data_IF_662965998552
#
_entry.id   IF_662965998552
#
_cell.length_a   1.000
_cell.length_b   1.000
_cell.length_c   1.000
_cell.angle_alpha   90.00
_cell.angle_beta   90.00
_cell.angle_gamma   90.00
#
_symmetry.space_group_name_H-M   'P 1'
#
loop_
_entity.id
_entity.type
_entity.pdbx_description
1 polymer ?
#
# COMPACT_ATOMS: atom_id res chain seq x y z
N UNK A 1 21.64 -11.32 -18.41
CA UNK A 1 20.60 -10.29 -18.32
C UNK A 1 19.11 -11.03 -17.85
N UNK A 2 19.06 -12.23 -18.62
CA UNK A 2 17.69 -13.04 -18.58
C UNK A 2 17.34 -13.81 -17.31
N UNK A 3 18.83 -14.30 -17.25
CA UNK A 3 18.78 -14.83 -15.97
C UNK A 3 18.26 -14.80 -14.38
N UNK A 4 18.91 -13.61 -14.39
CA UNK A 4 18.66 -12.51 -13.32
C UNK A 4 17.26 -12.34 -12.96
N UNK A 5 16.92 -11.94 -13.42
CA UNK A 5 15.12 -10.91 -13.95
C UNK A 5 14.40 -12.48 -13.53
N UNK A 6 14.76 -13.67 -14.24
CA UNK A 6 14.21 -15.24 -13.70
C UNK A 6 14.25 -15.40 -11.97
N UNK A 7 15.45 -14.79 -11.85
CA UNK A 7 15.98 -15.39 -10.44
C UNK A 7 15.40 -14.11 -9.12
N UNK A 8 14.91 -13.10 -9.82
CA UNK A 8 14.43 -12.02 -9.59
C UNK A 8 12.76 -12.02 -8.75
N UNK A 9 12.50 -12.60 -9.69
CA UNK A 9 10.83 -12.91 -9.93
C UNK A 9 10.34 -14.39 -9.40
N UNK A 10 11.15 -15.37 -9.25
CA UNK A 10 11.40 -16.66 -8.08
C UNK A 10 11.49 -16.42 -6.62
N UNK A 11 12.52 -15.86 -6.37
CA UNK A 11 12.58 -14.97 -5.02
C UNK A 11 11.69 -13.92 -4.58
N UNK A 12 11.31 -12.97 -5.01
CA UNK A 12 9.70 -12.57 -5.13
C UNK A 12 8.31 -13.71 -4.60
N UNK A 13 8.29 -14.59 -5.87
CA UNK A 13 7.67 -15.44 -5.78
C UNK A 13 7.82 -16.20 -4.37
N UNK A 14 8.95 -16.85 -3.78
CA UNK A 14 9.25 -17.45 -2.94
C UNK A 14 9.28 -16.86 -1.48
N UNK A 15 9.59 -15.46 -1.70
CA UNK A 15 9.48 -14.92 -1.11
C UNK A 15 7.80 -14.43 -0.48
N UNK A 16 6.70 -14.34 -1.03
CA UNK A 16 5.72 -14.36 -0.98
C UNK A 16 4.92 -15.96 -0.50
N UNK A 17 5.75 -16.80 -0.25
CA UNK A 17 4.90 -17.89 -0.24
C UNK A 17 5.94 -18.80 0.99
N UNK A 18 6.85 -17.53 1.66
CA UNK A 18 7.87 -18.26 3.33
C UNK A 18 7.00 -18.02 4.21
N UNK A 19 5.97 -17.06 4.36
CA UNK A 19 5.56 -16.47 5.38
C UNK A 19 4.54 -16.77 5.93
N UNK A 20 3.76 -18.20 6.49
CA UNK A 20 2.86 -18.60 6.89
C UNK A 20 3.10 -18.43 8.37
N UNK A 21 2.03 -17.66 8.59
CA UNK A 21 1.56 -16.62 10.44
C UNK A 21 2.53 -15.68 10.89
N UNK A 22 2.67 -14.46 9.71
CA UNK A 22 3.25 -12.98 10.95
C UNK A 22 1.97 -12.91 11.38
N UNK A 23 1.35 -13.57 13.35
CA UNK A 23 0.39 -13.49 13.68
C UNK A 23 0.14 -11.69 14.42
N UNK A 24 -0.22 -11.42 14.95
CA UNK A 24 -1.10 -10.27 16.22
C UNK A 24 -0.09 -9.49 16.88
N UNK A 25 -0.42 -8.40 16.68
CA UNK A 25 -0.22 -7.29 17.14
C UNK A 25 -1.22 -6.98 18.52
N UNK A 26 -1.50 -8.06 19.76
CA UNK A 26 -1.57 -7.89 20.51
C UNK A 26 -0.73 -8.34 21.90
N UNK A 27 -0.78 -7.52 23.15
CA UNK A 27 0.11 -7.60 24.28
C UNK A 27 0.46 -9.75 24.78
N UNK A 28 0.26 -10.31 24.30
CA UNK A 28 0.32 -11.75 24.15
C UNK A 28 1.01 -12.68 23.14
N UNK A 29 2.16 -12.09 22.75
CA UNK A 29 2.80 -13.31 22.03
C UNK A 29 3.81 -14.13 22.47
N UNK A 30 3.41 -15.19 22.28
CA UNK A 30 4.43 -16.47 22.55
C UNK A 30 6.02 -16.13 22.51
N UNK A 31 6.98 -16.52 23.23
CA UNK A 31 8.34 -16.26 23.24
C UNK A 31 8.63 -16.76 21.59
N UNK A 32 8.17 -17.85 20.91
CA UNK A 32 8.27 -17.87 19.82
C UNK A 32 7.65 -17.19 18.71
N UNK A 33 6.77 -16.72 18.58
CA UNK A 33 6.25 -15.91 17.60
C UNK A 33 6.87 -14.59 17.61
N UNK A 34 7.56 -13.95 19.29
CA UNK A 34 8.61 -12.69 19.02
C UNK A 34 9.99 -13.09 18.89
N UNK A 35 10.69 -14.47 18.55
CA UNK A 35 11.81 -14.78 18.00
C UNK A 35 11.53 -15.26 16.18
N UNK A 36 10.03 -15.60 15.68
CA UNK A 36 9.95 -15.54 14.03
C UNK A 36 9.84 -14.34 14.09
N UNK A 37 9.21 -13.60 14.67
CA UNK A 37 9.12 -11.91 13.98
C UNK A 37 10.35 -10.96 13.81
N UNK A 38 11.25 -11.61 14.83
CA UNK A 38 12.77 -10.64 15.32
C UNK A 38 13.32 -10.74 14.21
N UNK A 39 13.20 -12.46 13.60
CA UNK A 39 14.23 -13.36 12.49
C UNK A 39 13.75 -12.42 11.20
N UNK A 40 12.94 -12.59 10.97
CA UNK A 40 11.72 -11.96 10.00
C UNK A 40 12.11 -10.27 9.77
N UNK A 41 11.59 -9.83 10.49
CA UNK A 41 12.88 -8.27 10.76
C UNK A 41 14.63 -8.13 10.42
N UNK A 42 15.10 -9.32 10.72
CA UNK A 42 16.77 -9.66 10.13
C UNK A 42 17.23 -9.62 8.52
N UNK A 43 16.17 -10.57 8.45
CA UNK A 43 16.03 -11.60 7.22
C UNK A 43 15.31 -10.54 6.01
N UNK A 44 14.23 -9.63 6.05
CA UNK A 44 13.03 -9.39 5.08
C UNK A 44 13.47 -8.00 5.11
N UNK A 45 13.09 -8.00 3.42
CA UNK A 45 13.65 -6.05 3.54
C UNK A 45 12.82 -5.80 4.28
N UNK A 46 13.23 -4.00 4.71
CA UNK A 46 12.45 -3.19 5.08
C UNK A 46 11.48 -2.56 4.44
N UNK A 47 11.13 -2.58 3.33
CA UNK A 47 10.00 -2.25 3.05
C UNK A 47 8.73 -3.48 3.32
N UNK A 48 9.09 -4.08 3.29
CA UNK A 48 8.46 -5.62 3.21
C UNK A 48 7.79 -5.35 5.06
N UNK A 49 8.74 -5.62 5.61
CA UNK A 49 8.38 -5.36 7.19
C UNK A 49 7.49 -4.20 7.85
N UNK A 50 7.97 -2.63 6.98
CA UNK A 50 7.22 -2.11 7.03
C UNK A 50 6.02 -1.55 6.43
N UNK A 51 5.50 -2.22 5.70
CA UNK A 51 4.12 -2.78 4.69
C UNK A 51 3.91 -3.70 6.10
N UNK A 52 3.77 -4.98 6.44
CA UNK A 52 3.25 -5.40 7.94
C UNK A 52 3.03 -4.57 9.06
N UNK A 53 3.92 -3.80 9.74
CA UNK A 53 3.34 -2.67 10.54
C UNK A 53 3.09 -2.06 10.21
N UNK A 54 2.59 -1.67 9.16
CA UNK A 54 1.45 -0.69 8.25
C UNK A 54 -0.24 -1.18 8.72
N UNK A 55 -0.02 -2.25 8.08
CA UNK A 55 -1.07 -3.36 7.94
C UNK A 55 -1.91 -3.65 9.62
N UNK A 56 -0.94 -4.24 10.28
CA UNK A 56 -0.61 -4.10 11.67
C UNK A 56 -1.31 -2.72 12.27
N UNK A 57 -1.00 -1.89 12.40
CA UNK A 57 -1.38 -0.16 12.75
C UNK A 57 -2.94 -0.10 12.52
N UNK A 58 -3.29 -0.69 10.96
CA UNK A 58 -4.60 0.19 9.99
C UNK A 58 -5.59 -1.18 10.61
N UNK A 59 -5.09 -2.19 11.20
CA UNK A 59 -5.88 -3.56 11.61
C UNK A 59 -6.73 -3.51 13.02
N UNK A 60 -6.06 -2.43 13.45
CA UNK A 60 -5.60 -2.14 15.30
C UNK A 60 -6.93 -1.35 15.53
N UNK A 61 -7.41 -1.69 17.01
CA UNK A 61 -8.52 -1.18 17.52
C UNK A 61 -8.46 0.75 17.97
N UNK A 62 -6.82 0.45 18.38
CA UNK A 62 -6.58 2.10 18.35
C UNK A 62 -6.99 2.74 16.88
N UNK A 63 -6.46 2.32 15.60
CA UNK A 63 -6.82 3.25 14.79
C UNK A 63 -8.74 2.67 13.97
N UNK A 64 -8.94 2.03 14.35
CA UNK A 64 -10.63 2.21 14.12
C UNK A 64 -11.24 2.96 14.98
N UNK A 65 -10.72 2.71 16.43
CA UNK A 65 -11.42 3.76 17.38
C UNK A 65 -10.80 5.18 16.57
N UNK A 66 -9.87 5.72 16.12
CA UNK A 66 -9.04 6.92 15.50
C UNK A 66 -10.18 7.74 14.43
N UNK A 67 -10.31 6.53 13.75
CA UNK A 67 -11.00 6.62 12.32
C UNK A 67 -13.22 7.01 12.77
N UNK A 68 -13.53 5.92 13.15
CA UNK A 68 -14.68 6.19 14.14
C UNK A 68 -14.89 8.14 14.82
N UNK A 69 -13.80 8.47 15.66
CA UNK A 69 -13.85 9.92 15.99
C UNK A 69 -13.66 10.65 15.11
N UNK A 70 -12.63 10.91 14.23
CA UNK A 70 -11.96 11.63 13.49
C UNK A 70 -12.29 11.89 11.81
N UNK A 71 -13.01 10.55 11.48
CA UNK A 71 -13.55 10.45 9.94
C UNK A 71 -12.35 9.66 9.24
N UNK A 72 -12.42 9.44 8.32
CA UNK A 72 -12.13 8.53 7.38
C UNK A 72 -10.89 9.68 6.82
N UNK A 73 -11.01 10.84 6.71
CA UNK A 73 -10.04 11.87 5.93
C UNK A 73 -9.09 12.31 6.67
N UNK A 74 -9.02 12.31 8.10
CA UNK A 74 -8.29 12.48 8.98
C UNK A 74 -7.45 10.43 9.62
N UNK A 75 -8.37 9.51 9.24
CA UNK A 75 -7.55 8.39 9.25
C UNK A 75 -6.57 8.23 8.19
N UNK A 76 -6.58 8.88 7.00
CA UNK A 76 -5.77 8.91 6.05
C UNK A 76 -4.49 9.36 6.09
N UNK A 77 -4.87 10.72 6.59
CA UNK A 77 -3.38 11.57 7.56
C UNK A 77 -2.91 10.37 8.32
N UNK A 78 -3.65 9.96 8.86
CA UNK A 78 -2.65 9.20 9.97
C UNK A 78 -2.28 7.56 9.52
N UNK A 79 -2.59 7.06 8.52
CA UNK A 79 -1.91 5.82 7.85
C UNK A 79 -0.59 6.78 7.30
N UNK A 80 -0.48 7.80 6.26
CA UNK A 80 0.62 8.29 6.20
C UNK A 80 1.72 8.92 7.32
N UNK A 81 1.04 9.65 8.20
CA UNK A 81 2.24 9.67 9.35
C UNK A 81 2.47 8.63 10.57
N UNK A 82 1.73 7.65 10.46
CA UNK A 82 2.36 6.33 10.80
C UNK A 82 3.57 5.67 9.57
N UNK A 83 3.05 6.17 8.88
CA UNK A 83 4.30 5.43 7.52
C UNK A 83 5.79 5.77 7.97
N UNK A 84 5.59 7.14 7.67
CA UNK A 84 6.93 8.25 8.12
C UNK A 84 7.10 7.61 9.47
N UNK A 85 6.68 7.56 10.71
CA UNK A 85 7.33 7.37 11.99
C UNK A 85 8.18 5.89 11.95
N UNK A 86 7.82 5.31 11.02
CA UNK A 86 8.20 3.39 11.07
C UNK A 86 9.19 3.57 9.70
N UNK A 87 9.44 4.71 9.12
CA UNK A 87 10.59 4.64 8.12
C UNK A 87 11.31 6.27 8.27
N UNK A 88 11.38 6.19 9.52
CA UNK A 88 12.60 7.18 10.16
C UNK A 88 12.53 8.44 8.88
N UNK A 89 11.33 8.81 8.62
CA UNK A 89 10.64 10.13 7.76
C UNK A 89 11.14 9.66 6.19
N UNK A 90 11.70 8.48 5.37
CA UNK A 90 11.69 8.54 3.98
C UNK A 90 10.13 8.25 3.67
N UNK A 91 10.04 9.73 3.32
CA UNK A 91 9.13 9.69 2.12
C UNK A 91 8.74 8.70 1.22
N UNK A 92 9.60 8.38 0.34
CA UNK A 92 9.72 7.40 -0.97
C UNK A 92 8.91 5.79 -0.31
N UNK A 93 9.27 5.65 1.14
CA UNK A 93 9.19 4.38 1.53
C UNK A 93 7.87 4.36 2.51
N UNK A 94 7.92 5.76 2.75
CA UNK A 94 6.51 6.18 3.41
C UNK A 94 5.20 5.88 2.18
N UNK A 95 5.48 6.43 1.33
CA UNK A 95 4.48 6.25 0.10
C UNK A 95 4.30 4.79 -0.37
N UNK A 96 5.23 4.45 -0.50
CA UNK A 96 5.68 3.16 -1.06
C UNK A 96 4.95 2.00 -0.38
N UNK A 97 4.80 1.88 0.78
CA UNK A 97 4.28 1.16 1.72
C UNK A 97 2.65 1.55 1.80
N UNK A 98 2.89 2.55 1.89
CA UNK A 98 1.23 3.64 2.37
C UNK A 98 0.27 2.76 0.70
N UNK A 99 0.61 2.55 -0.49
CA UNK A 99 0.22 1.94 -1.07
C UNK A 99 -0.27 0.61 -1.09
N UNK A 100 0.95 -0.12 -0.77
CA UNK A 100 0.39 -1.78 -0.31
C UNK A 100 -0.06 -1.71 0.62
N UNK A 101 0.10 -1.19 1.46
CA UNK A 101 -0.68 -1.89 2.73
C UNK A 101 -2.21 -1.21 2.93
N UNK A 102 -2.61 -0.47 1.72
CA UNK A 102 -4.09 0.24 1.91
C UNK A 102 -4.84 -0.63 0.49
N UNK A 103 -4.23 -1.67 -0.01
CA UNK A 103 -4.60 -2.46 -0.90
C UNK A 103 -5.74 -3.05 -0.20
N UNK A 104 -7.25 -2.79 -0.80
CA UNK A 104 -8.67 -3.62 -0.54
C UNK A 104 -8.78 -4.93 -0.93
N UNK A 105 -7.75 -5.93 -1.47
CA UNK A 105 -7.34 -7.18 -1.95
C UNK A 105 -6.28 -7.53 -1.48
N UNK A 106 -6.56 -8.77 -1.14
CA UNK A 106 -5.73 -10.31 -0.84
C UNK A 106 -4.97 -10.74 -1.76
N UNK A 107 -5.58 -11.04 -2.83
CA UNK A 107 -4.82 -11.47 -4.18
C UNK A 107 -5.91 -10.96 -5.30
N UNK A 108 -5.21 -11.03 -6.84
CA UNK A 108 -6.03 -10.22 -7.91
C UNK A 108 -5.61 -11.54 -8.86
N UNK A 109 -6.20 -12.07 -10.08
CA UNK A 109 -5.98 -12.49 -10.87
C UNK A 109 -5.42 -11.75 -11.88
N UNK A 110 -4.09 -11.93 -12.85
CA UNK A 110 -3.93 -11.42 -13.64
C UNK A 110 -3.44 -12.00 -14.66
N UNK A 111 -3.59 -11.61 -15.99
CA UNK A 111 -3.00 -12.21 -17.18
C UNK A 111 -1.55 -11.75 -17.57
N UNK A 112 -0.44 -12.56 -17.57
CA UNK A 112 0.83 -11.93 -18.48
C UNK A 112 0.41 -12.06 -19.38
N UNK A 113 0.97 -10.79 -20.42
CA UNK A 113 0.72 -10.55 -21.51
C UNK A 113 1.44 -11.44 -22.58
N UNK A 114 2.74 -11.90 -22.53
CA UNK A 114 3.48 -12.98 -23.12
C UNK A 114 3.26 -14.14 -23.50
N UNK A 115 2.64 -14.64 -22.43
CA UNK A 115 1.87 -16.17 -22.24
C UNK A 115 0.26 -16.58 -22.05
N UNK A 116 -0.70 -14.89 -22.20
CA UNK A 116 -1.69 -15.51 -21.82
C UNK A 116 -2.44 -16.50 -20.86
N UNK A 117 -1.84 -15.99 -19.85
CA UNK A 117 -1.62 -17.49 -18.91
C UNK A 117 -2.26 -16.52 -17.74
N UNK A 118 -3.43 -17.04 -16.86
CA UNK A 118 -3.70 -16.75 -16.00
C UNK A 118 -3.02 -16.63 -14.36
N UNK A 119 -2.13 -15.59 -13.68
CA UNK A 119 -1.01 -16.19 -12.69
C UNK A 119 -2.31 -15.16 -11.47
N UNK A 120 -2.65 -15.89 -10.50
CA UNK A 120 -2.91 -15.17 -9.10
C UNK A 120 -1.90 -14.13 -8.08
N UNK A 121 -1.73 -13.17 -7.97
CA UNK A 121 -1.06 -12.27 -7.03
C UNK A 121 -1.59 -12.37 -6.20
N UNK A 122 -0.83 -12.60 -4.88
CA UNK A 122 -1.00 -12.33 -4.00
C UNK A 122 -0.19 -10.93 -3.39
N UNK A 123 -1.33 -10.49 -3.07
CA UNK A 123 -0.48 -8.96 -2.52
C UNK A 123 -0.33 -8.96 -0.93
N UNK A 124 -1.48 -9.89 -0.19
CA UNK A 124 -0.88 -10.07 1.37
C UNK A 124 -0.81 -11.31 2.23
N UNK A 125 -0.17 -11.86 2.88
CA UNK A 125 0.14 -13.18 3.66
C UNK A 125 -1.13 -13.02 4.21
N UNK A 126 -1.06 -11.82 5.34
CA UNK A 126 -2.39 -12.00 6.55
C UNK A 126 -3.25 -13.03 6.69
N UNK A 127 -3.06 -13.22 7.66
CA UNK A 127 -4.57 -14.15 7.75
C UNK A 127 -5.61 -13.52 7.30
N UNK A 128 -6.69 -14.01 7.22
CA UNK A 128 -8.06 -14.01 6.76
C UNK A 128 -9.04 -13.11 7.44
N UNK A 129 -8.61 -13.72 8.84
CA UNK A 129 -9.24 -12.35 10.05
C UNK A 129 -8.22 -11.17 9.97
N UNK A 130 -6.91 -10.91 9.85
CA UNK A 130 -5.78 -9.87 10.06
C UNK A 130 -6.82 -9.33 8.68
N UNK A 131 -6.71 -9.60 7.49
CA UNK A 131 -7.23 -8.65 6.57
C UNK A 131 -8.48 -8.37 6.45
N UNK A 132 -9.73 -9.18 7.47
CA UNK A 132 -10.74 -8.76 6.89
C UNK A 132 -10.88 -7.31 8.00
N UNK A 133 -10.00 -7.57 9.20
CA UNK A 133 -9.82 -6.49 10.21
C UNK A 133 -9.16 -4.95 9.50
N UNK A 134 -7.90 -4.89 9.11
CA UNK A 134 -7.60 -4.25 8.13
C UNK A 134 -8.59 -3.52 7.33
N UNK A 135 -9.74 -4.39 6.10
CA UNK A 135 -10.58 -4.13 5.53
C UNK A 135 -11.56 -2.86 5.69
N UNK A 136 -12.18 -3.82 6.95
CA UNK A 136 -12.87 -3.42 7.18
C UNK A 136 -12.58 -1.89 8.27
N UNK A 137 -11.72 -2.12 8.55
CA UNK A 137 -10.53 -0.51 9.28
C UNK A 137 -10.25 0.17 7.92
N UNK A 138 -10.64 0.05 6.95
CA UNK A 138 -9.81 1.38 5.96
C UNK A 138 -10.88 2.19 5.86
N UNK A 139 -10.57 3.57 5.48
CA UNK A 139 -11.24 4.62 5.27
C UNK A 139 -11.98 4.17 3.71
N UNK A 140 -13.39 4.82 4.06
CA UNK A 140 -14.12 4.06 2.82
C UNK A 140 -14.89 5.13 2.03
N UNK A 141 -15.23 6.53 3.08
CA UNK A 141 -16.16 7.63 2.85
C UNK A 141 -15.36 8.87 2.70
N UNK A 142 -14.52 9.25 1.86
CA UNK A 142 -13.67 10.49 2.27
C UNK A 142 -13.69 11.26 0.42
N UNK A 143 -14.42 11.07 -0.19
CA UNK A 143 -15.13 11.98 -0.80
C UNK A 143 -16.27 11.86 -1.23
N UNK A 144 -16.50 13.16 -1.55
CA UNK A 144 -18.25 13.80 -1.79
C UNK A 144 -19.15 13.11 -2.65
N UNK A 145 -18.20 12.24 -3.54
CA UNK A 145 -19.25 11.20 -4.66
C UNK A 145 -18.99 9.33 -3.91
N UNK A 146 -18.46 9.57 -2.41
CA UNK A 146 -18.38 8.04 -2.41
C UNK A 146 -19.43 7.11 -2.48
N UNK A 147 -19.19 6.20 -3.13
CA UNK A 147 -20.79 5.41 -3.12
C UNK A 147 -20.86 4.82 -1.54
N UNK A 148 -22.21 4.56 -1.27
CA UNK A 148 -22.64 4.27 -0.26
C UNK A 148 -22.00 2.61 0.10
N UNK A 149 -22.10 1.88 0.02
CA UNK A 149 -21.66 0.81 0.30
C UNK A 149 -20.37 0.41 1.34
N UNK A 150 -20.20 -0.37 1.62
CA UNK A 150 -18.69 -0.91 2.69
C UNK A 150 -17.66 -1.18 2.03
N UNK A 151 -17.67 -0.76 0.46
CA UNK A 151 -16.53 -0.61 -0.36
C UNK A 151 -15.61 0.70 -0.19
N UNK A 152 -16.66 1.47 -1.27
CA UNK A 152 -17.02 2.87 -0.93
C UNK A 152 -15.40 3.14 -1.90
N UNK A 153 -14.87 4.11 -1.56
CA UNK A 153 -13.45 4.56 -1.92
C UNK A 153 -12.20 3.80 -1.13
N UNK A 154 -12.34 2.57 -1.03
CA UNK A 154 -11.06 2.20 -0.31
C UNK A 154 -9.87 1.85 -1.64
N UNK A 155 -10.50 1.39 -2.73
CA UNK A 155 -9.42 1.35 -3.62
C UNK A 155 -9.01 2.67 -4.40
N UNK A 156 -9.38 3.68 -4.38
CA UNK A 156 -8.97 5.09 -3.98
C UNK A 156 -7.51 5.39 -3.11
N UNK A 157 -7.89 4.69 -2.44
CA UNK A 157 -6.51 4.76 -1.38
C UNK A 157 -4.53 4.68 -2.21
N UNK A 158 -4.91 3.37 -2.88
CA UNK A 158 -3.44 2.55 -3.67
C UNK A 158 -3.23 3.79 -4.62
N UNK A 159 -4.25 4.08 -5.27
CA UNK A 159 -4.34 5.12 -6.82
C UNK A 159 -3.79 6.30 -6.34
N UNK A 160 -3.85 7.03 -4.78
CA UNK A 160 -3.49 8.10 -4.13
C UNK A 160 -1.95 7.36 -4.20
N UNK A 161 -1.72 7.14 -2.93
CA UNK A 161 -0.12 6.44 -2.61
C UNK A 161 0.65 6.21 -3.86
N UNK A 162 0.03 4.91 -4.37
CA UNK A 162 0.92 4.95 -5.60
C UNK A 162 1.11 5.69 -6.70
N UNK A 163 0.46 6.56 -7.45
CA UNK A 163 0.79 7.72 -7.81
C UNK A 163 2.28 9.06 -7.25
N UNK A 164 1.47 9.14 -5.97
CA UNK A 164 2.85 9.85 -4.99
C UNK A 164 3.63 9.40 -5.12
N UNK A 165 3.83 8.18 -4.66
CA UNK A 165 5.51 7.34 -4.82
C UNK A 165 5.97 7.35 -6.01
N UNK A 166 5.08 7.33 -6.86
CA UNK A 166 5.97 7.49 -8.84
C UNK A 166 6.15 8.51 -9.17
N UNK A 167 5.53 9.87 -8.39
CA UNK A 167 5.99 11.10 -8.46
C UNK A 167 6.64 11.76 -8.10
N UNK A 168 6.82 11.47 -6.65
CA UNK A 168 7.95 12.04 -5.72
C UNK A 168 9.17 11.38 -6.34
N UNK A 169 9.31 9.65 -6.72
CA UNK A 169 10.37 9.16 -6.87
C UNK A 169 11.32 9.18 -8.25
N UNK A 170 9.93 10.12 -9.29
CA UNK A 170 10.78 10.34 -10.59
C UNK A 170 11.64 11.01 -10.56
N UNK A 171 11.66 12.21 -9.96
CA UNK A 171 12.32 13.55 -9.68
C UNK A 171 13.62 13.46 -9.11
N UNK A 172 13.77 12.21 -7.50
CA UNK A 172 14.50 11.88 -6.98
C UNK A 172 15.73 10.89 -7.56
N UNK A 173 15.46 10.36 -9.07
CA UNK A 173 16.96 9.71 -9.55
C UNK A 173 16.46 8.35 -9.13
N UNK A 174 15.70 7.84 -8.09
CA UNK A 174 15.91 6.55 -7.47
C UNK A 174 14.94 5.79 -8.58
N UNK A 175 13.86 6.32 -9.26
CA UNK A 175 13.45 5.69 -10.57
C UNK A 175 14.21 5.05 -10.89
N UNK A 176 14.82 5.25 -11.75
CA UNK A 176 16.38 4.44 -12.99
C UNK A 176 16.46 3.18 -12.46
N UNK A 177 16.84 3.44 -10.68
CA UNK A 177 17.14 1.97 -10.13
C UNK A 177 16.28 0.69 -10.07
N UNK A 178 14.62 1.30 -9.43
CA UNK A 178 13.52 1.06 -9.23
C UNK A 178 12.53 0.20 -10.42
N UNK A 179 12.43 1.39 -11.02
CA UNK A 179 11.54 1.37 -12.35
C UNK A 179 11.94 0.52 -13.24
N UNK A 180 13.04 -0.41 -13.55
CA UNK A 180 13.10 -1.37 -14.36
C UNK A 180 11.96 -2.70 -14.17
N UNK A 181 12.04 -2.93 -13.11
CA UNK A 181 11.54 -3.80 -12.36
C UNK A 181 9.94 -3.40 -11.85
N UNK A 182 9.44 -2.39 -11.41
CA UNK A 182 8.45 -1.55 -11.01
C UNK A 182 7.63 -0.74 -11.53
N UNK A 183 8.03 -0.54 -12.81
CA UNK A 183 6.29 0.06 -13.90
C UNK A 183 6.14 -1.57 -14.55
N UNK A 184 6.76 -2.29 -14.82
CA UNK A 184 6.22 -3.85 -15.00
C UNK A 184 5.35 -4.19 -13.96
N UNK A 185 5.30 -4.06 -12.94
CA UNK A 185 4.71 -4.04 -11.97
C UNK A 185 3.76 -3.11 -11.34
N UNK A 186 3.85 -1.95 -11.38
CA UNK A 186 2.93 -0.62 -11.59
C UNK A 186 1.75 -0.56 -12.88
N UNK A 187 2.73 -0.60 -13.89
CA UNK A 187 1.42 -1.42 -14.93
C UNK A 187 0.97 -2.40 -15.11
N UNK A 188 1.68 -3.42 -14.52
CA UNK A 188 0.54 -4.55 -14.04
C UNK A 188 -0.86 -3.91 -13.36
N UNK A 189 -0.38 -3.43 -12.19
CA UNK A 189 -0.96 -2.83 -10.93
C UNK A 189 -1.91 -2.26 -11.38
N UNK A 190 -2.07 -1.51 -12.52
CA UNK A 190 -2.89 -0.23 -12.67
C UNK A 190 -3.41 -0.52 -13.62
N UNK A 191 -3.02 -1.68 -14.71
CA UNK A 191 -3.75 -2.39 -15.80
C UNK A 191 -4.68 -3.44 -15.86
N UNK A 192 -4.73 -3.69 -14.29
CA UNK A 192 -5.20 -5.20 -13.65
C UNK A 192 -6.30 -5.22 -13.44
N UNK A 193 -6.94 -3.99 -13.57
CA UNK A 193 -8.63 -3.31 -12.83
C UNK A 193 -8.84 -3.35 -14.19
N UNK A 194 -8.41 -3.57 -15.20
CA UNK A 194 -9.43 -3.27 -16.95
C UNK A 194 -10.59 -2.29 -16.92
N UNK A 195 -10.69 -1.11 -15.94
CA UNK A 195 -12.01 -0.23 -16.52
C UNK A 195 -10.97 0.96 -16.56
N UNK A 196 -11.39 1.90 -17.17
CA UNK A 196 -10.73 3.34 -17.62
C UNK A 196 -11.73 4.00 -16.64
N UNK A 197 -11.53 3.90 -15.23
CA UNK A 197 -12.26 4.73 -14.31
C UNK A 197 -12.10 6.04 -14.14
N UNK A 198 -13.28 6.97 -14.57
CA UNK A 198 -12.65 8.45 -14.12
C UNK A 198 -12.28 9.02 -12.75
N UNK A 199 -12.75 8.21 -11.95
CA UNK A 199 -12.09 8.38 -10.64
C UNK A 199 -10.97 8.14 -10.33
N UNK A 200 -10.21 6.41 -10.83
CA UNK A 200 -9.03 6.39 -10.65
C UNK A 200 -8.07 7.48 -10.94
N UNK A 201 -8.26 8.06 -12.71
CA UNK A 201 -7.60 8.77 -13.02
C UNK A 201 -7.35 10.08 -12.27
N UNK A 202 -8.87 10.54 -12.16
CA UNK A 202 -8.52 11.76 -11.07
C UNK A 202 -7.98 11.94 -9.75
N UNK A 203 -8.09 10.37 -8.53
CA UNK A 203 -7.34 9.90 -7.81
C UNK A 203 -5.20 10.32 -8.14
N UNK A 204 -5.44 9.41 -8.96
CA UNK A 204 -3.87 9.71 -9.66
C UNK A 204 -3.34 10.93 -9.71
N UNK A 205 -4.39 12.03 -10.39
CA UNK A 205 -3.46 12.99 -10.72
C UNK A 205 -3.49 13.85 -9.49
N UNK A 206 -4.68 13.56 -8.36
CA UNK A 206 -4.05 14.08 -7.30
C UNK A 206 -3.00 13.39 -6.72
N UNK A 207 -2.85 12.24 -6.20
CA UNK A 207 -1.44 11.48 -5.84
C UNK A 207 -0.42 12.16 -6.51
N UNK A 208 0.36 12.27 -7.53
CA UNK A 208 1.21 12.61 -7.87
C UNK A 208 1.32 14.05 -7.80
N UNK A 209 0.00 15.07 -7.92
CA UNK A 209 0.07 16.45 -7.28
C UNK A 209 0.69 16.06 -6.10
N UNK A 210 0.43 15.35 -5.11
CA UNK A 210 0.86 15.17 -3.65
C UNK A 210 2.39 14.53 -3.46
N UNK A 211 2.77 13.89 -4.40
CA UNK A 211 4.40 13.51 -4.83
C UNK A 211 5.16 14.49 -4.54
N UNK A 212 4.43 16.00 -6.08
CA UNK A 212 5.63 16.42 -6.22
C UNK A 212 5.35 17.70 -5.28
N UNK A 213 4.27 18.15 -4.75
CA UNK A 213 4.21 18.90 -3.81
C UNK A 213 5.31 18.92 -2.47
N UNK A 214 5.45 17.31 -2.08
CA UNK A 214 6.53 16.94 -1.18
C UNK A 214 7.95 17.50 -1.66
N UNK A 215 8.26 16.90 -2.90
CA UNK A 215 9.24 17.35 -3.18
C UNK A 215 9.98 18.58 -3.06
N UNK A 216 8.89 19.58 -3.00
CA UNK A 216 9.16 20.87 -2.72
C UNK A 216 9.00 21.74 -1.65
N UNK A 217 8.93 20.81 -0.32
CA UNK A 217 8.83 21.01 1.03
C UNK A 217 7.08 21.73 0.74
N UNK A 218 6.33 21.50 0.10
CA UNK A 218 5.33 22.30 0.36
C UNK A 218 4.11 21.03 1.29
N UNK A 219 4.41 20.96 2.59
CA UNK A 219 3.36 20.10 3.06
C UNK A 219 1.98 20.59 3.28
N UNK A 220 1.23 19.10 2.99
CA UNK A 220 0.01 19.42 2.90
C UNK A 220 -0.12 17.85 3.40
N UNK A 221 -1.27 17.47 4.02
CA UNK A 221 -1.25 16.25 4.32
C UNK A 221 -2.43 15.29 3.17
N UNK A 222 -2.22 14.55 2.88
CA UNK A 222 -3.01 13.45 1.66
C UNK A 222 -5.04 14.15 2.07
N UNK A 223 -5.67 14.34 3.02
CA UNK A 223 -6.77 14.52 3.15
C UNK A 223 -7.01 15.78 2.96
N UNK A 224 -5.65 16.96 2.55
CA UNK A 224 -6.31 18.24 2.01
C UNK A 224 -6.44 18.10 0.62
N UNK A 225 -5.93 17.09 -0.12
CA UNK A 225 -5.93 16.56 -1.85
C UNK A 225 -7.50 16.15 -2.05
N UNK A 226 -8.01 15.24 -0.87
CA UNK A 226 -8.87 14.76 -1.06
C UNK A 226 -10.20 15.75 -1.10
N UNK A 227 -9.97 17.04 -0.18
CA UNK A 227 -11.14 18.23 -0.20
C UNK A 227 -10.66 19.03 -1.39
N UNK A 228 -9.94 18.63 -2.03
CA UNK A 228 -9.88 19.33 -3.77
C UNK A 228 -10.68 18.49 -4.96
N UNK A 229 -11.28 17.52 -4.22
CA UNK A 229 -12.13 16.67 -5.27
C UNK A 229 -13.12 17.32 -6.13
N UNK A 230 -13.41 17.98 -5.27
CA UNK A 230 -14.88 19.21 -5.64
C UNK A 230 -14.47 19.65 -6.98
N UNK A 231 -13.80 19.96 -7.27
CA UNK A 231 -13.20 21.34 -7.70
C UNK A 231 -12.35 20.31 -9.20
#
# INVERSE_FOLDING_TARGET
>A
MVLWKKLFIICFVFFLYGCGNVGRYNNEYSEEENILFFLADSFLPQPVVNTYRLRNFISSDFFANYKTKYGDRAAIDQIFKYALWITDNDISQSLFISSIATLPYKKTPAKLPVINFDVMFYFSLESDYNFKKRFDNLPSHFLVDSPTDKFGDKDKLPHFFGSSFLSYSSDTGLLSQIIGNLIELGEAFFSLEGYNDERDKKMNKLGAKFGLDLLRNNYHTPSYYMGKWEK
#
